data_IF_101168300215
#
_entry.id   IF_101168300215
#
_cell.length_a   1.000
_cell.length_b   1.000
_cell.length_c   1.000
_cell.angle_alpha   90.00
_cell.angle_beta   90.00
_cell.angle_gamma   90.00
#
_symmetry.space_group_name_H-M   'P 1'
#
loop_
_entity.id
_entity.type
_entity.pdbx_description
1 polymer ?
#
# COMPACT_ATOMS: atom_id res chain seq x y z
N UNK A 1 4.59 -21.21 -4.28
CA UNK A 1 4.99 -19.19 -4.54
C UNK A 1 5.18 -18.68 -2.92
N UNK A 2 5.84 -17.70 -2.75
CA UNK A 2 5.88 -16.73 -1.52
C UNK A 2 6.57 -15.59 -1.86
N UNK A 3 5.76 -14.61 -0.87
CA UNK A 3 6.57 -12.88 -1.11
C UNK A 3 7.83 -13.09 -0.11
N UNK A 4 8.50 -12.40 -1.71
CA UNK A 4 9.82 -12.46 -0.99
C UNK A 4 10.15 -10.63 -0.59
N UNK A 5 9.74 -9.62 -1.14
CA UNK A 5 9.82 -8.20 -1.21
C UNK A 5 8.67 -7.55 -1.20
N UNK A 6 8.60 -6.64 -0.40
CA UNK A 6 7.63 -5.23 -0.58
C UNK A 6 8.21 -3.56 -1.01
N UNK A 7 8.23 -3.20 -1.67
CA UNK A 7 9.07 -2.00 -2.45
C UNK A 7 7.80 -0.95 -2.82
N UNK A 8 7.58 0.09 -1.39
CA UNK A 8 6.87 1.07 -2.07
C UNK A 8 7.60 2.33 -2.76
N UNK A 9 6.31 2.31 -3.69
CA UNK A 9 7.21 3.48 -4.83
C UNK A 9 6.24 4.96 -4.53
N UNK A 10 7.04 6.14 -4.01
CA UNK A 10 6.55 7.01 -3.94
C UNK A 10 6.61 8.02 -5.43
N UNK A 11 5.18 8.27 -5.64
CA UNK A 11 5.62 9.48 -6.98
C UNK A 11 4.77 10.60 -6.48
N UNK A 12 5.15 12.29 -6.67
CA UNK A 12 4.72 13.56 -6.41
C UNK A 12 4.99 14.21 -7.53
N UNK A 13 3.33 14.59 -8.33
CA UNK A 13 3.87 15.77 -9.32
C UNK A 13 3.02 16.89 -8.79
N UNK A 14 4.10 18.02 -8.92
CA UNK A 14 3.33 19.39 -8.87
C UNK A 14 2.73 20.13 -10.13
N UNK A 15 1.48 20.38 -10.04
CA UNK A 15 0.38 20.64 -10.97
C UNK A 15 0.50 22.30 -11.28
N UNK A 16 1.06 22.69 -12.46
CA UNK A 16 1.01 24.48 -12.52
C UNK A 16 0.00 25.34 -11.47
N UNK A 17 -1.09 24.76 -11.75
CA UNK A 17 -2.53 25.02 -10.97
C UNK A 17 -2.56 24.19 -9.81
N UNK A 18 -2.35 24.61 -8.65
CA UNK A 18 -2.61 23.70 -7.32
C UNK A 18 -4.02 23.64 -7.58
N UNK A 19 -4.61 22.53 -7.10
CA UNK A 19 -5.97 21.63 -6.99
C UNK A 19 -6.77 22.80 -5.26
N UNK A 20 -7.73 22.75 -5.53
CA UNK A 20 -8.05 23.01 -3.84
C UNK A 20 -9.28 22.14 -4.12
N UNK A 21 -9.70 21.07 -2.75
CA UNK A 21 -11.35 21.44 -2.39
C UNK A 21 -11.59 21.73 -1.16
N UNK A 22 -12.90 21.66 -0.39
CA UNK A 22 -13.68 22.24 0.34
C UNK A 22 -12.94 22.61 1.46
N UNK A 23 -11.91 22.03 2.04
CA UNK A 23 -10.93 21.94 3.16
C UNK A 23 -9.53 22.38 3.30
N UNK A 24 -8.69 22.55 2.13
CA UNK A 24 -7.45 22.37 1.78
C UNK A 24 -7.25 22.75 0.40
N UNK A 25 -5.98 23.75 0.20
CA UNK A 25 -5.32 23.57 -1.14
C UNK A 25 -4.40 22.15 -1.21
N UNK A 26 -4.61 21.76 -2.24
CA UNK A 26 -3.68 20.62 -2.71
C UNK A 26 -2.09 21.10 -3.69
N UNK A 27 -1.32 21.30 -2.86
CA UNK A 27 -0.19 21.74 -4.22
C UNK A 27 0.13 20.77 -5.02
N UNK A 28 0.20 19.25 -4.57
CA UNK A 28 0.88 18.71 -5.68
C UNK A 28 -0.08 17.13 -5.79
N UNK A 29 -0.03 16.39 -6.46
CA UNK A 29 -0.80 14.72 -6.57
C UNK A 29 0.59 13.70 -6.50
N UNK A 30 0.10 13.01 -5.32
CA UNK A 30 0.70 12.44 -4.58
C UNK A 30 0.30 10.81 -4.88
N UNK A 31 1.00 9.67 -5.56
CA UNK A 31 0.87 8.55 -6.17
C UNK A 31 1.64 7.73 -4.93
N UNK A 32 1.13 6.91 -4.27
CA UNK A 32 1.31 5.91 -3.96
C UNK A 32 1.40 4.15 -4.14
N UNK A 33 2.71 3.64 -4.80
CA UNK A 33 2.33 2.77 -5.41
C UNK A 33 2.76 1.44 -4.15
N UNK A 34 2.72 0.36 -4.47
CA UNK A 34 3.27 -0.66 -3.73
C UNK A 34 3.38 -2.06 -4.88
N UNK A 35 4.93 -2.43 -5.01
CA UNK A 35 5.19 -3.32 -5.44
C UNK A 35 5.49 -5.00 -4.80
N UNK A 36 4.89 -5.52 -5.00
CA UNK A 36 4.98 -7.24 -4.22
C UNK A 36 5.56 -8.27 -5.40
N UNK A 37 7.17 -8.69 -4.66
CA UNK A 37 7.56 -9.63 -5.59
C UNK A 37 7.52 -10.77 -5.18
N UNK A 38 7.54 -11.70 -5.47
CA UNK A 38 7.73 -13.36 -5.36
C UNK A 38 8.75 -13.97 -5.80
N UNK A 39 9.10 -15.37 -5.03
CA UNK A 39 9.97 -15.97 -5.61
C UNK A 39 10.16 -16.98 -6.73
N UNK A 40 8.68 -16.54 -7.70
CA UNK A 40 8.79 -16.80 -9.15
C UNK A 40 8.60 -15.94 -10.38
N UNK A 41 8.89 -14.65 -9.79
CA UNK A 41 9.42 -14.17 -10.93
C UNK A 41 7.81 -13.12 -11.27
N UNK A 42 7.38 -13.57 -10.55
CA UNK A 42 5.42 -12.81 -10.51
C UNK A 42 5.68 -11.79 -9.28
N UNK A 43 5.25 -10.51 -10.14
CA UNK A 43 4.73 -9.82 -9.19
C UNK A 43 3.39 -8.93 -8.93
N UNK A 44 2.88 -8.46 -8.19
CA UNK A 44 1.78 -7.19 -8.50
C UNK A 44 1.85 -5.77 -7.85
N UNK A 45 1.20 -4.72 -8.38
CA UNK A 45 1.14 -3.53 -8.77
C UNK A 45 0.04 -3.03 -7.58
N UNK A 46 -0.13 -2.23 -6.62
CA UNK A 46 -1.12 -1.77 -6.01
C UNK A 46 -1.05 -0.51 -6.11
N UNK A 47 -2.02 0.56 -5.83
CA UNK A 47 -2.30 1.52 -5.07
C UNK A 47 -3.41 1.94 -4.18
N UNK A 48 -2.42 2.88 -3.40
CA UNK A 48 -2.86 3.47 -2.04
C UNK A 48 -3.52 5.12 -2.11
N UNK A 49 -4.47 5.02 -1.20
CA UNK A 49 -4.21 6.93 -1.11
C UNK A 49 -3.11 7.52 -0.28
N UNK A 50 -2.83 8.41 -0.79
CA UNK A 50 -1.63 8.98 -0.06
C UNK A 50 -1.50 10.30 0.21
N UNK A 51 -2.31 11.15 0.13
CA UNK A 51 -2.44 13.00 -0.24
C UNK A 51 -1.70 13.52 0.91
N UNK A 52 -0.44 14.08 0.54
CA UNK A 52 0.00 14.66 1.77
C UNK A 52 0.60 13.55 2.78
N UNK A 53 0.58 12.35 2.44
CA UNK A 53 1.37 11.70 3.58
C UNK A 53 2.09 11.11 3.11
N UNK A 54 2.51 11.04 1.83
CA UNK A 54 3.13 10.08 1.01
C UNK A 54 4.52 9.31 2.21
N UNK A 55 5.23 9.67 2.28
CA UNK A 55 6.49 9.23 3.12
C UNK A 55 5.89 8.33 4.43
N UNK A 56 4.37 8.92 4.97
CA UNK A 56 4.42 7.82 6.21
C UNK A 56 3.48 6.49 5.69
N UNK A 57 3.16 6.62 4.71
CA UNK A 57 2.11 5.21 4.13
C UNK A 57 2.97 4.53 4.18
N UNK A 58 4.54 4.88 3.19
CA UNK A 58 5.46 3.98 2.68
C UNK A 58 6.11 3.81 3.87
N UNK A 59 6.73 4.59 5.01
CA UNK A 59 6.89 4.23 6.21
C UNK A 59 6.38 2.78 6.70
N UNK A 60 4.33 3.04 7.66
CA UNK A 60 3.49 2.58 7.62
C UNK A 60 3.78 0.98 7.14
N UNK A 61 3.94 1.12 5.76
CA UNK A 61 3.81 -0.70 4.88
C UNK A 61 5.09 -1.55 5.01
N UNK A 62 6.18 -0.79 5.37
CA UNK A 62 7.39 -1.24 5.82
C UNK A 62 7.43 -1.89 7.08
N UNK A 63 7.24 -1.07 8.09
CA UNK A 63 7.29 -1.20 9.19
C UNK A 63 6.24 -1.96 9.96
N UNK A 64 4.95 -1.81 9.45
CA UNK A 64 3.85 -2.37 9.79
C UNK A 64 3.50 -3.97 9.02
N UNK A 65 3.34 -3.57 8.22
CA UNK A 65 2.67 -4.57 6.95
C UNK A 65 3.84 -5.71 6.07
N UNK A 66 4.62 -4.97 6.39
CA UNK A 66 5.73 -5.96 5.21
C UNK A 66 6.47 -7.00 6.11
N UNK A 67 6.55 -6.89 7.37
CA UNK A 67 6.68 -8.35 8.18
C UNK A 67 5.61 -9.77 8.63
N UNK A 68 4.04 -9.06 8.15
CA UNK A 68 3.19 -10.11 7.94
C UNK A 68 2.99 -10.49 6.84
N UNK A 69 3.37 -9.86 5.76
CA UNK A 69 3.27 -10.75 4.20
C UNK A 69 4.57 -11.29 3.86
N UNK A 70 5.94 -11.35 4.02
CA UNK A 70 6.79 -11.40 3.74
C UNK A 70 6.97 -12.88 4.20
N UNK A 71 7.34 -14.16 3.30
CA UNK A 71 7.28 -15.78 3.52
C UNK A 71 6.11 -16.39 3.19
N UNK A 72 4.91 -15.58 2.96
CA UNK A 72 3.52 -16.06 2.84
C UNK A 72 3.11 -16.08 1.63
N UNK A 73 2.28 -17.34 1.52
CA UNK A 73 1.53 -17.33 -0.33
C UNK A 73 0.80 -15.92 -0.77
N UNK A 74 1.16 -15.71 -1.24
CA UNK A 74 0.41 -14.15 -1.93
C UNK A 74 -1.47 -14.72 -2.02
N UNK A 75 -1.07 -15.75 -2.75
CA UNK A 75 -2.80 -16.10 -3.12
C UNK A 75 -3.76 -16.49 -2.17
N UNK A 76 -3.16 -16.39 -1.01
CA UNK A 76 -3.70 -16.34 0.10
C UNK A 76 -4.35 -15.02 0.57
N UNK A 77 -5.36 -14.29 0.02
CA UNK A 77 -5.91 -12.99 -0.34
C UNK A 77 -6.67 -12.85 0.88
N UNK A 78 -7.86 -13.28 1.09
CA UNK A 78 -8.75 -12.91 2.18
C UNK A 78 -7.79 -13.58 3.55
N UNK A 79 -7.33 -14.57 3.77
CA UNK A 79 -6.03 -14.81 4.98
C UNK A 79 -5.15 -13.37 5.79
N UNK A 80 -4.84 -12.78 4.54
CA UNK A 80 -3.26 -12.08 4.49
C UNK A 80 -4.23 -10.89 4.87
N UNK A 81 -5.36 -10.72 4.04
CA UNK A 81 -5.92 -9.18 4.41
C UNK A 81 -6.68 -8.94 5.72
N UNK A 82 -7.51 -10.36 6.53
CA UNK A 82 -7.72 -10.48 7.89
C UNK A 82 -6.50 -10.40 8.34
N UNK A 83 -5.72 -11.25 8.48
CA UNK A 83 -4.28 -10.77 9.50
C UNK A 83 -3.95 -9.56 9.14
N UNK A 84 -3.77 -9.19 8.47
CA UNK A 84 -3.03 -7.33 8.55
C UNK A 84 -4.55 -6.72 9.02
N UNK A 85 -5.46 -6.82 9.21
CA UNK A 85 -6.50 -5.94 9.84
C UNK A 85 -6.34 -6.48 11.45
N UNK A 86 -6.70 -7.53 11.63
CA UNK A 86 -6.58 -7.96 12.83
C UNK A 86 -5.12 -7.58 13.57
N UNK A 87 -4.00 -7.74 13.09
CA UNK A 87 -2.90 -7.56 13.56
C UNK A 87 -2.63 -5.85 13.87
N UNK A 88 -3.51 -4.95 13.19
CA UNK A 88 -3.46 -3.18 13.43
C UNK A 88 -4.45 -3.26 13.47
N UNK A 89 -5.26 -3.41 14.14
CA UNK A 89 -6.61 -3.05 14.63
C UNK A 89 -6.87 -2.20 15.39
N UNK A 90 -5.86 -1.62 16.34
CA UNK A 90 -5.17 -0.68 17.31
C UNK A 90 -5.56 0.86 16.42
N UNK A 91 -4.96 0.99 15.29
CA UNK A 91 -3.86 1.89 14.62
C UNK A 91 -3.87 1.97 13.22
N UNK A 92 -4.43 0.74 12.67
CA UNK A 92 -4.49 0.54 11.36
C UNK A 92 -6.14 0.63 10.47
N UNK A 93 -6.81 0.88 11.20
CA UNK A 93 -8.02 0.94 10.97
C UNK A 93 -8.47 2.26 10.24
N UNK A 94 -8.07 3.25 10.23
CA UNK A 94 -8.84 4.12 8.97
C UNK A 94 -6.73 5.06 8.72
N UNK A 95 -7.54 5.56 7.74
CA UNK A 95 -6.31 6.88 7.21
C UNK A 95 -5.39 5.84 7.07
N UNK A 96 -3.75 6.19 6.94
CA UNK A 96 -3.32 5.72 6.38
C UNK A 96 -2.73 3.98 6.29
N UNK A 97 -3.47 3.15 7.44
CA UNK A 97 -3.19 2.01 7.75
C UNK A 97 -4.23 1.78 6.83
N UNK A 98 -5.41 1.52 6.69
CA UNK A 98 -6.62 1.28 5.52
C UNK A 98 -5.85 2.09 3.93
N UNK A 99 -4.74 2.83 3.93
CA UNK A 99 -4.75 2.96 2.36
C UNK A 99 -3.34 2.02 2.26
N UNK A 100 -2.63 1.87 2.96
CA UNK A 100 -1.80 0.92 3.39
C UNK A 100 -2.31 -0.53 2.74
N UNK A 101 -3.21 -0.70 3.73
CA UNK A 101 -4.17 -2.39 3.58
C UNK A 101 -4.86 -2.40 2.17
N UNK A 102 -5.22 -1.49 1.46
CA UNK A 102 -5.93 -1.17 0.47
C UNK A 102 -4.71 -1.71 -1.34
N UNK A 103 -3.21 -0.79 -0.77
CA UNK A 103 -2.75 -1.00 -1.88
C UNK A 103 -1.78 -2.60 -1.89
N UNK A 104 -1.56 -3.02 -0.53
CA UNK A 104 -1.20 -4.58 -0.45
C UNK A 104 -2.71 -5.41 -0.97
N UNK A 105 -3.83 -5.08 -0.76
CA UNK A 105 -5.25 -5.74 -1.48
C UNK A 105 -4.88 -6.35 -2.98
N UNK A 106 -5.04 -4.91 -3.70
CA UNK A 106 -4.64 -4.46 -4.95
C UNK A 106 -3.69 -5.27 -5.12
N UNK A 107 -2.67 -5.40 -5.02
CA UNK A 107 -1.14 -6.28 -5.68
C UNK A 107 -1.15 -7.14 -5.58
N UNK A 108 -1.64 -7.74 -4.23
CA UNK A 108 -2.33 -9.28 -4.14
C UNK A 108 -3.42 -9.79 -5.28
N UNK A 109 -4.48 -8.87 -5.98
CA UNK A 109 -4.80 -9.31 -6.84
C UNK A 109 -4.95 -9.69 -8.19
N UNK A 110 -3.84 -8.20 -8.33
CA UNK A 110 -3.21 -8.17 -9.35
C UNK A 110 -1.92 -9.53 -10.37
N UNK A 111 -1.38 -10.02 -8.54
CA UNK A 111 -0.35 -11.52 -8.97
C UNK A 111 -1.81 -11.96 -9.55
N UNK A 112 -2.57 -12.86 -8.90
CA UNK A 112 -3.30 -13.75 -8.78
C UNK A 112 -4.06 -13.80 -10.78
N UNK A 113 -4.52 -12.51 -10.85
CA UNK A 113 -4.52 -12.17 -12.20
C UNK A 113 -3.55 -11.81 -13.07
#
# INVERSE_FOLDING_TARGET
MIITKIEPVKLRYYPQKPLRDGLARIPSRDVFLLKIETDEEIYGIGEGFALGCLDSVAAYTLECLAPLLIGSNPLEITRLWNRIYQQTFRFGKRGIGIAALSAVDIALWDILG
#
